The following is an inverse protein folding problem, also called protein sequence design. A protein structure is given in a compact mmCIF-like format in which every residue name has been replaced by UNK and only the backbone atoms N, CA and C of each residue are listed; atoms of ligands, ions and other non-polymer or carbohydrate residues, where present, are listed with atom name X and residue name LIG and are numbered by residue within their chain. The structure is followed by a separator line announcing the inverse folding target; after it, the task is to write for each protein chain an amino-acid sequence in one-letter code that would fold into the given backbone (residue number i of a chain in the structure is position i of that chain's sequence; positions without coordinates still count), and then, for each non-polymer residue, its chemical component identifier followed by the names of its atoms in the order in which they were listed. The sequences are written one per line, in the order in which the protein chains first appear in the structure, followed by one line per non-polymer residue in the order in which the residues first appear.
data_IF_623191211741
#
_entry.id   IF_623191211741
#
_cell.length_a   1.000
_cell.length_b   1.000
_cell.length_c   1.000
_cell.angle_alpha   90.00
_cell.angle_beta   90.00
_cell.angle_gamma   90.00
#
_symmetry.space_group_name_H-M   'P 1'
#
loop_
_entity.id
_entity.type
_entity.pdbx_description
1 polymer ?
#
# COMPACT_ATOMS: atom_id res chain seq x y z
N UNK A 1 15.55 -22.43 -0.27
CA UNK A 1 14.83 -22.07 0.95
C UNK A 1 13.73 -22.86 1.74
N UNK A 2 13.91 -22.83 2.91
CA UNK A 2 12.34 -23.57 3.89
C UNK A 2 12.11 -21.93 4.96
N UNK A 3 10.81 -22.30 5.02
CA UNK A 3 9.99 -21.08 5.96
C UNK A 3 9.90 -21.99 7.24
N UNK A 4 9.88 -20.99 8.09
CA UNK A 4 9.30 -21.86 9.73
C UNK A 4 8.62 -21.20 9.89
N UNK A 5 6.97 -21.50 10.12
CA UNK A 5 6.12 -20.99 10.67
C UNK A 5 6.02 -21.08 12.06
N UNK A 6 5.89 -19.72 12.81
CA UNK A 6 5.79 -19.91 14.13
C UNK A 6 4.76 -19.67 15.30
N UNK A 7 4.58 -19.94 16.36
CA UNK A 7 3.35 -19.94 17.05
C UNK A 7 3.02 -18.16 17.47
N UNK A 8 1.98 -17.48 17.02
CA UNK A 8 1.96 -16.06 17.23
C UNK A 8 2.05 -15.94 18.81
N UNK A 9 3.02 -14.51 18.56
CA UNK A 9 3.23 -13.79 19.92
C UNK A 9 2.04 -14.06 20.64
N UNK A 10 1.79 -14.22 21.88
CA UNK A 10 0.54 -13.64 23.27
C UNK A 10 0.91 -11.95 23.09
N UNK A 11 -1.00 -11.54 23.41
CA UNK A 11 -0.72 -10.27 23.28
C UNK A 11 -1.90 -10.11 24.51
N UNK A 12 -1.96 -8.97 25.16
CA UNK A 12 -2.87 -8.40 26.44
C UNK A 12 -2.72 -9.66 27.49
N UNK A 13 -3.11 -8.68 28.89
CA UNK A 13 -3.45 -9.13 29.73
C UNK A 13 -4.00 -10.59 30.42
N UNK A 14 -4.87 -10.87 29.29
CA UNK A 14 -5.63 -11.95 29.92
C UNK A 14 -4.96 -13.41 29.08
N UNK A 15 -3.78 -13.20 28.90
CA UNK A 15 -2.51 -14.60 28.38
C UNK A 15 -1.58 -14.70 29.22
N UNK A 16 -1.91 -14.39 30.45
CA UNK A 16 -0.99 -15.12 31.52
C UNK A 16 -0.74 -16.71 31.62
N UNK A 17 -1.24 -17.10 29.91
CA UNK A 17 -1.28 -18.82 30.24
C UNK A 17 0.13 -19.23 30.04
N UNK A 18 0.80 -20.12 30.77
CA UNK A 18 1.84 -20.66 30.41
C UNK A 18 1.85 -21.46 29.55
N UNK A 19 2.65 -21.10 28.29
CA UNK A 19 2.94 -21.98 27.07
C UNK A 19 2.98 -23.26 26.72
N UNK A 20 3.43 -24.09 28.43
CA UNK A 20 4.01 -25.10 28.57
C UNK A 20 5.21 -25.64 28.23
N UNK A 21 5.66 -24.77 27.42
CA UNK A 21 7.08 -24.76 27.24
C UNK A 21 7.66 -23.44 27.22
N UNK A 22 9.08 -23.41 26.96
CA UNK A 22 10.38 -22.65 26.83
C UNK A 22 10.31 -21.90 25.75
N UNK A 23 9.32 -21.05 25.35
CA UNK A 23 9.16 -20.50 23.93
C UNK A 23 10.52 -19.15 23.55
N UNK A 24 11.14 -18.81 24.61
CA UNK A 24 12.46 -18.15 24.53
C UNK A 24 13.32 -18.84 24.12
N UNK A 25 13.80 -20.12 24.98
CA UNK A 25 14.84 -21.08 24.74
C UNK A 25 14.91 -21.74 23.05
N UNK A 26 13.33 -21.70 22.93
CA UNK A 26 12.85 -22.27 21.51
C UNK A 26 13.08 -21.08 20.11
N UNK A 27 13.16 -19.73 20.54
CA UNK A 27 13.60 -18.86 19.55
C UNK A 27 14.80 -18.47 19.37
N UNK A 28 15.48 -18.52 20.76
CA UNK A 28 16.92 -18.42 20.66
C UNK A 28 17.88 -19.65 19.92
N UNK A 29 17.28 -21.13 19.76
CA UNK A 29 17.90 -22.25 19.58
C UNK A 29 17.89 -22.10 17.61
N UNK A 30 16.70 -21.32 17.33
CA UNK A 30 16.57 -20.90 16.12
C UNK A 30 17.35 -19.85 15.83
N UNK A 31 17.04 -18.94 16.66
CA UNK A 31 18.04 -17.43 15.66
C UNK A 31 19.56 -18.50 15.49
N UNK A 32 19.90 -18.60 16.68
CA UNK A 32 21.95 -19.31 16.37
C UNK A 32 21.55 -20.34 14.83
N UNK A 33 20.69 -21.02 14.03
CA UNK A 33 20.71 -21.85 12.91
C UNK A 33 19.89 -21.25 11.73
N UNK A 34 19.45 -20.00 11.96
CA UNK A 34 18.36 -19.67 10.54
C UNK A 34 19.34 -18.59 9.92
N UNK A 35 18.95 -18.51 8.73
CA UNK A 35 19.84 -17.47 8.01
C UNK A 35 19.22 -15.96 8.41
N UNK A 36 17.90 -16.09 8.46
CA UNK A 36 16.72 -14.78 8.62
C UNK A 36 15.83 -14.91 9.63
N UNK A 37 15.75 -13.88 9.93
CA UNK A 37 14.14 -13.63 11.32
C UNK A 37 13.36 -12.37 10.61
N UNK A 38 12.51 -12.96 10.37
CA UNK A 38 10.87 -11.92 9.83
C UNK A 38 10.17 -11.76 10.84
N UNK A 39 10.32 -10.12 11.80
CA UNK A 39 9.71 -10.00 12.28
C UNK A 39 8.42 -9.36 12.16
N UNK A 40 7.22 -9.39 12.49
CA UNK A 40 5.76 -9.07 11.75
C UNK A 40 5.28 -8.68 12.94
N UNK A 41 4.71 -7.43 12.28
CA UNK A 41 3.80 -6.16 13.06
C UNK A 41 2.73 -5.97 12.25
N UNK A 42 1.43 -6.34 12.50
CA UNK A 42 0.17 -5.40 12.39
C UNK A 42 0.47 -4.06 12.39
N UNK A 43 0.14 -2.95 11.23
CA UNK A 43 -0.11 -1.65 11.33
C UNK A 43 -1.79 -1.29 11.72
N UNK A 44 -2.80 -1.98 12.04
CA UNK A 44 -4.28 -1.90 12.62
C UNK A 44 -4.22 -2.20 13.82
N UNK A 45 -3.08 -3.45 14.76
CA UNK A 45 -3.02 -3.64 15.94
C UNK A 45 -1.46 -4.24 16.56
N UNK A 46 -1.16 -2.96 16.10
CA UNK A 46 0.12 -2.99 16.84
C UNK A 46 0.39 -3.21 18.25
N UNK A 47 0.64 -4.12 18.96
CA UNK A 47 0.47 -4.78 20.23
C UNK A 47 2.03 -4.97 20.64
N UNK A 48 2.48 -4.27 21.79
CA UNK A 48 4.02 -4.82 22.00
C UNK A 48 3.68 -4.90 23.42
N UNK A 49 3.55 -6.68 23.97
CA UNK A 49 3.91 -7.37 24.65
C UNK A 49 4.98 -7.25 25.75
N UNK A 50 4.83 -7.69 27.34
CA UNK A 50 5.56 -8.21 27.52
C UNK A 50 6.60 -9.47 27.06
N UNK A 51 6.06 -10.27 26.52
CA UNK A 51 6.22 -11.98 25.66
C UNK A 51 6.72 -11.22 24.46
N UNK A 52 6.78 -10.30 23.91
CA UNK A 52 6.76 -9.88 22.39
C UNK A 52 8.36 -8.86 22.71
N UNK A 53 8.48 -8.24 23.81
CA UNK A 53 9.75 -8.08 24.17
C UNK A 53 11.00 -8.77 24.68
N UNK A 54 9.90 -10.17 25.73
CA UNK A 54 11.15 -10.78 25.67
C UNK A 54 11.11 -11.96 24.68
N UNK A 55 10.88 -12.30 23.57
CA UNK A 55 10.57 -12.70 22.17
C UNK A 55 12.06 -12.00 21.54
N UNK A 56 12.13 -10.54 21.65
CA UNK A 56 13.14 -9.81 21.05
C UNK A 56 14.43 -9.85 21.43
N UNK A 57 14.46 -9.97 22.83
CA UNK A 57 15.48 -10.08 24.08
C UNK A 57 16.15 -11.60 23.61
N UNK A 58 15.28 -12.04 23.78
CA UNK A 58 16.01 -13.63 23.45
C UNK A 58 16.62 -13.61 21.57
N UNK A 59 16.59 -12.70 21.16
CA UNK A 59 16.91 -12.81 19.36
C UNK A 59 18.28 -12.05 20.04
N UNK A 60 18.93 -11.18 20.29
CA UNK A 60 20.25 -10.36 20.52
C UNK A 60 21.20 -11.41 20.35
N UNK A 61 21.84 -10.46 19.80
CA UNK A 61 23.23 -10.69 19.22
C UNK A 61 23.46 -11.75 17.58
N UNK A 62 22.00 -11.53 17.32
CA UNK A 62 21.24 -12.27 15.57
C UNK A 62 20.94 -10.65 15.35
N UNK A 63 21.17 -10.10 15.55
CA UNK A 63 20.72 -8.72 14.85
C UNK A 63 20.31 -8.28 13.35
N UNK A 64 21.88 -8.60 12.74
CA UNK A 64 22.44 -8.29 11.39
C UNK A 64 20.87 -9.34 10.65
N UNK A 65 20.66 -10.57 11.42
CA UNK A 65 19.44 -11.53 10.93
C UNK A 65 18.35 -10.87 10.48
N UNK A 66 18.08 -10.11 11.25
CA UNK A 66 16.32 -9.44 11.97
C UNK A 66 16.18 -8.60 10.50
N UNK A 67 14.70 -8.98 9.91
CA UNK A 67 13.97 -8.04 9.06
C UNK A 67 13.01 -7.81 9.56
N UNK A 68 12.44 -6.40 9.75
CA UNK A 68 10.98 -6.06 10.41
C UNK A 68 10.03 -5.47 9.28
N UNK A 69 8.68 -6.45 9.36
CA UNK A 69 7.60 -6.07 8.39
C UNK A 69 6.75 -5.48 9.40
N UNK A 70 6.14 -4.28 8.49
CA UNK A 70 4.54 -3.55 9.19
C UNK A 70 4.08 -3.95 8.19
N UNK A 71 2.97 -4.85 8.06
CA UNK A 71 2.16 -5.77 7.18
C UNK A 71 0.93 -4.67 7.54
N UNK A 72 -0.27 -4.73 6.54
CA UNK A 72 -1.57 -4.53 6.65
C UNK A 72 -1.53 -2.90 6.44
N UNK A 73 -0.79 -2.37 5.77
CA UNK A 73 -0.61 -0.35 6.60
C UNK A 73 -1.41 -0.20 5.29
N UNK A 74 -1.65 -0.76 4.21
CA UNK A 74 -3.38 -0.02 3.64
C UNK A 74 -4.27 -0.29 4.74
N UNK A 75 -4.61 -0.70 5.53
CA UNK A 75 -5.86 -0.67 6.88
C UNK A 75 -5.49 0.59 7.70
N UNK A 76 -4.62 1.36 7.63
CA UNK A 76 -4.75 2.97 8.34
C UNK A 76 -4.40 3.99 7.23
N UNK A 77 -4.40 5.38 8.11
CA UNK A 77 -3.90 6.21 7.49
C UNK A 77 -2.69 6.69 7.34
N UNK A 78 -2.57 7.76 6.75
CA UNK A 78 -0.96 8.09 6.74
C UNK A 78 -0.60 8.38 8.64
N UNK A 79 -1.13 9.42 8.94
CA UNK A 79 -1.06 9.46 10.14
C UNK A 79 -0.84 8.70 11.86
N UNK A 80 -2.25 8.04 11.02
CA UNK A 80 -1.80 6.49 11.91
C UNK A 80 -0.61 5.50 11.81
N UNK A 81 0.05 5.51 10.45
CA UNK A 81 0.66 4.51 10.02
C UNK A 81 1.87 5.42 10.82
N UNK A 82 2.58 6.16 10.83
CA UNK A 82 3.45 6.95 11.21
C UNK A 82 3.52 7.38 12.82
N UNK A 83 2.30 7.10 13.37
CA UNK A 83 2.52 7.03 15.03
C UNK A 83 2.85 5.68 15.24
N UNK A 84 2.15 4.68 14.16
CA UNK A 84 2.48 3.43 14.80
C UNK A 84 4.07 2.95 14.24
N UNK A 85 4.32 3.56 12.72
CA UNK A 85 6.16 3.22 12.85
C UNK A 85 6.81 4.03 13.99
N UNK A 86 6.30 4.67 14.73
CA UNK A 86 7.19 5.77 15.83
C UNK A 86 7.58 4.72 16.87
N UNK A 87 5.98 4.33 17.12
CA UNK A 87 5.72 3.53 18.11
C UNK A 87 6.52 2.18 18.26
N UNK A 88 6.50 1.58 17.20
CA UNK A 88 7.45 0.09 16.92
C UNK A 88 8.32 0.78 16.93
N UNK A 89 9.33 1.75 16.09
CA UNK A 89 10.69 2.30 16.25
C UNK A 89 11.58 2.30 17.31
N UNK A 90 10.29 2.97 18.62
CA UNK A 90 10.81 3.53 20.16
C UNK A 90 10.94 2.40 20.84
N UNK A 91 10.24 1.72 20.53
CA UNK A 91 10.14 0.42 21.36
C UNK A 91 11.24 -0.08 21.10
N UNK A 92 11.64 -0.75 19.67
CA UNK A 92 12.46 -1.32 19.15
C UNK A 92 14.00 -0.71 19.55
N UNK A 93 14.32 0.35 19.27
CA UNK A 93 15.13 1.21 20.19
C UNK A 93 15.91 0.85 21.96
N UNK A 94 14.39 0.23 22.24
CA UNK A 94 14.50 -0.01 23.85
C UNK A 94 15.49 -1.47 23.28
N UNK A 95 15.05 -2.63 22.78
CA UNK A 95 15.39 -3.59 22.93
C UNK A 95 16.70 -4.53 22.34
N UNK A 96 16.07 -3.68 20.61
CA UNK A 96 17.62 -4.09 20.12
C UNK A 96 19.14 -2.47 20.37
N UNK A 97 19.83 -3.54 21.20
CA UNK A 97 20.65 -2.48 21.44
C UNK A 97 22.21 -2.38 20.36
N UNK A 98 21.87 -1.82 19.02
CA UNK A 98 22.60 -1.46 17.78
C UNK A 98 23.02 -0.05 17.60
N UNK A 99 23.93 0.18 17.31
CA UNK A 99 23.94 1.56 16.86
C UNK A 99 23.31 1.85 15.14
N UNK A 100 22.89 1.04 15.03
CA UNK A 100 22.49 0.84 13.51
C UNK A 100 20.87 0.77 13.87
N UNK A 101 19.92 1.47 12.93
CA UNK A 101 18.59 1.52 12.54
C UNK A 101 18.42 0.26 12.25
N UNK A 102 17.05 -0.37 12.95
CA UNK A 102 16.77 -1.86 12.14
C UNK A 102 15.75 -1.53 11.19
N UNK A 103 15.92 -1.82 9.78
CA UNK A 103 15.18 -1.47 8.54
C UNK A 103 13.68 -2.54 8.84
N UNK A 104 13.21 -1.43 8.33
CA UNK A 104 11.51 -1.89 8.46
C UNK A 104 10.55 -1.96 7.32
N UNK A 105 10.51 -2.97 6.81
CA UNK A 105 9.50 -3.07 5.43
C UNK A 105 7.97 -3.01 5.68
N UNK A 106 7.60 -1.88 5.18
CA UNK A 106 5.71 -1.35 5.52
C UNK A 106 5.51 -2.01 3.72
N UNK A 107 4.41 -2.31 4.02
CA UNK A 107 3.27 -2.73 3.45
C UNK A 107 1.96 -3.46 3.67
N UNK A 108 1.58 -4.34 2.85
CA UNK A 108 0.17 -4.77 2.51
C UNK A 108 1.03 -6.01 2.16
N UNK A 109 1.79 -7.37 2.61
CA UNK A 109 1.90 -8.57 1.91
C UNK A 109 0.82 -9.49 1.71
N UNK A 110 -0.14 -9.42 0.73
CA UNK A 110 -1.28 -10.14 0.73
C UNK A 110 -1.74 -10.23 -0.71
N UNK A 111 -2.86 -11.07 -1.26
CA UNK A 111 -3.13 -11.49 -2.25
C UNK A 111 -4.26 -10.45 -2.79
N UNK A 112 -4.83 -9.88 -1.63
CA UNK A 112 -5.92 -8.81 -1.66
C UNK A 112 -5.84 -7.63 -2.25
N UNK A 113 -6.82 -6.98 -3.47
CA UNK A 113 -6.72 -5.48 -3.67
C UNK A 113 -6.44 -5.10 -2.25
N UNK A 114 -5.53 -3.69 -2.21
CA UNK A 114 -5.09 -2.84 -1.28
C UNK A 114 -6.10 -1.99 -0.60
N UNK A 115 -6.53 -1.81 0.54
CA UNK A 115 -8.18 -0.42 0.41
C UNK A 115 -7.93 0.53 0.36
N UNK A 116 -6.29 0.81 0.59
CA UNK A 116 -6.08 2.63 -0.28
C UNK A 116 -5.59 2.19 -1.37
N UNK A 117 -5.84 1.86 -2.47
CA UNK A 117 -5.05 1.95 -3.69
C UNK A 117 -5.21 3.05 -4.52
N UNK A 118 -3.91 3.54 -4.47
CA UNK A 118 -3.86 4.55 -5.31
C UNK A 118 -4.15 4.89 -6.99
N UNK A 119 -4.50 3.76 -7.08
CA UNK A 119 -5.28 3.22 -8.76
C UNK A 119 -6.52 3.76 -8.40
N UNK A 120 -6.97 3.13 -7.43
CA UNK A 120 -8.39 2.92 -7.22
C UNK A 120 -8.69 4.85 -6.87
N UNK A 121 -7.82 5.59 -6.01
CA UNK A 121 -7.87 6.64 -6.01
C UNK A 121 -8.17 7.58 -7.32
N UNK A 122 -6.87 7.46 -7.71
CA UNK A 122 -7.53 8.12 -9.14
C UNK A 122 -7.71 7.65 -9.88
N UNK A 123 -8.35 6.48 -9.86
CA UNK A 123 -9.57 5.49 -10.84
C UNK A 123 -10.92 6.40 -10.55
N UNK A 124 -11.58 6.71 -8.92
CA UNK A 124 -12.82 7.67 -8.32
C UNK A 124 -12.67 8.87 -8.54
N UNK A 125 -11.11 9.59 -8.91
CA UNK A 125 -11.24 10.71 -9.12
C UNK A 125 -11.60 11.40 -10.77
N UNK A 126 -10.61 10.23 -11.76
CA UNK A 126 -11.26 10.30 -13.46
C UNK A 126 -12.95 10.30 -13.69
N UNK A 127 -13.38 8.75 -12.66
CA UNK A 127 -14.58 8.67 -12.27
C UNK A 127 -15.83 9.81 -12.97
N UNK A 128 -15.42 10.92 -10.96
CA UNK A 128 -15.62 11.84 -10.55
C UNK A 128 -16.10 13.10 -11.41
N UNK A 129 -14.65 12.96 -12.36
CA UNK A 129 -14.80 14.18 -13.27
C UNK A 129 -15.82 13.87 -14.92
N UNK A 130 -15.91 12.73 -15.51
CA UNK A 130 -16.74 11.73 -16.15
C UNK A 130 -17.89 12.15 -15.62
N UNK A 131 -18.09 11.42 -14.29
CA UNK A 131 -20.06 11.95 -14.33
C UNK A 131 -20.20 12.92 -14.27
N UNK A 132 -19.74 13.82 -13.40
CA UNK A 132 -19.90 15.84 -13.33
C UNK A 132 -19.97 16.35 -14.74
N UNK A 133 -18.36 16.10 -15.55
CA UNK A 133 -19.10 16.65 -17.12
C UNK A 133 -19.78 15.88 -17.95
N UNK A 134 -20.16 14.96 -17.98
CA UNK A 134 -21.83 14.51 -18.14
C UNK A 134 -23.32 14.87 -17.94
N UNK A 135 -23.01 15.56 -16.57
CA UNK A 135 -23.97 15.91 -16.09
C UNK A 135 -23.79 17.38 -16.32
N UNK A 136 -23.46 17.87 -16.52
CA UNK A 136 -22.76 19.59 -17.31
C UNK A 136 -23.41 19.55 -18.27
N UNK A 137 -23.19 18.77 -19.17
CA UNK A 137 -23.92 18.95 -20.44
C UNK A 137 -25.23 18.88 -20.69
N UNK A 138 -26.24 17.81 -19.67
CA UNK A 138 -27.56 17.35 -19.77
C UNK A 138 -28.30 18.70 -19.82
N UNK A 139 -29.14 19.00 -20.88
CA UNK A 139 -30.29 19.61 -20.90
C UNK A 139 -31.15 19.75 -19.92
N UNK A 140 -32.02 20.73 -19.28
CA UNK A 140 -32.68 20.75 -18.11
C UNK A 140 -34.30 19.95 -18.58
N UNK A 141 -34.66 20.51 -19.59
CA UNK A 141 -35.76 20.76 -20.08
C UNK A 141 -36.62 19.95 -21.51
N UNK A 142 -35.82 19.99 -22.30
CA UNK A 142 -35.88 19.16 -23.83
C UNK A 142 -34.58 18.14 -24.03
N UNK A 143 -34.99 17.30 -25.18
CA UNK A 143 -33.83 16.57 -25.93
C UNK A 143 -32.62 15.71 -24.95
N UNK A 144 -33.28 15.31 -24.14
CA UNK A 144 -32.44 14.64 -22.78
C UNK A 144 -31.86 13.52 -23.57
N UNK A 145 -32.63 12.76 -24.20
CA UNK A 145 -32.30 11.29 -24.23
C UNK A 145 -31.28 11.39 -25.74
N UNK A 146 -31.68 12.67 -26.88
CA UNK A 146 -30.78 12.62 -27.93
C UNK A 146 -29.08 13.03 -27.35
N UNK A 147 -29.26 13.92 -26.15
CA UNK A 147 -27.80 14.46 -25.98
C UNK A 147 -27.20 13.28 -24.85
N UNK A 148 -28.08 12.41 -24.52
CA UNK A 148 -27.53 11.30 -23.61
C UNK A 148 -27.06 10.39 -24.90
N UNK A 149 -27.45 10.21 -25.98
CA UNK A 149 -26.62 9.33 -26.84
C UNK A 149 -25.42 10.07 -27.43
N UNK A 150 -25.34 11.09 -27.87
CA UNK A 150 -24.32 11.67 -27.94
C UNK A 150 -23.63 12.23 -27.38
N UNK A 151 -23.53 12.23 -25.78
CA UNK A 151 -22.58 12.16 -25.11
C UNK A 151 -21.95 11.02 -25.17
N UNK A 152 -22.74 9.60 -24.97
CA UNK A 152 -22.06 7.99 -25.25
C UNK A 152 -21.08 7.96 -26.12
N UNK A 153 -21.79 8.34 -27.57
CA UNK A 153 -20.82 7.89 -28.72
C UNK A 153 -19.34 8.98 -28.34
N UNK A 154 -19.85 10.26 -27.67
CA UNK A 154 -18.60 11.11 -27.88
C UNK A 154 -17.47 10.87 -26.76
N UNK A 155 -18.06 10.07 -26.12
CA UNK A 155 -17.19 9.69 -24.54
C UNK A 155 -15.49 10.17 -24.59
N UNK A 156 -15.05 9.18 -26.05
CA UNK A 156 -13.67 9.37 -26.45
C UNK A 156 -13.10 11.22 -26.26
N UNK A 157 -14.06 11.87 -26.70
CA UNK A 157 -13.12 12.87 -26.98
C UNK A 157 -13.67 14.08 -25.29
N UNK A 158 -14.61 13.54 -24.57
CA UNK A 158 -15.12 14.00 -23.46
C UNK A 158 -13.78 13.40 -22.64
N UNK A 159 -13.27 11.91 -22.91
CA UNK A 159 -11.75 11.63 -22.27
C UNK A 159 -10.55 12.81 -22.55
N UNK A 160 -10.31 12.79 -23.94
CA UNK A 160 -9.69 13.40 -24.54
C UNK A 160 -9.45 15.17 -23.76
N UNK A 161 -10.67 15.92 -23.32
CA UNK A 161 -10.94 16.83 -22.76
C UNK A 161 -10.52 16.82 -21.17
N UNK A 162 -10.86 15.67 -20.39
CA UNK A 162 -10.71 15.67 -19.24
C UNK A 162 -9.06 15.21 -18.53
N UNK A 163 -8.50 14.50 -19.59
CA UNK A 163 -7.11 14.31 -19.72
C UNK A 163 -6.01 15.47 -19.86
N UNK A 164 -6.88 16.11 -20.61
CA UNK A 164 -5.85 17.52 -21.06
C UNK A 164 -6.15 18.87 -20.15
N UNK A 165 -7.01 18.98 -19.67
CA UNK A 165 -7.67 19.47 -18.40
C UNK A 165 -7.24 19.22 -16.75
N UNK A 166 -7.49 18.04 -16.81
CA UNK A 166 -6.87 17.84 -14.87
C UNK A 166 -5.37 17.26 -15.66
N UNK A 167 -4.62 17.14 -16.23
CA UNK A 167 -3.73 16.90 -16.63
C UNK A 167 -3.60 15.24 -16.27
N UNK A 168 -4.18 14.52 -16.49
CA UNK A 168 -4.82 12.77 -16.26
C UNK A 168 -3.71 12.10 -16.85
N UNK A 169 -3.19 11.17 -16.98
CA UNK A 169 -2.43 10.26 -17.45
C UNK A 169 -3.56 9.28 -18.17
N UNK A 170 -3.55 8.72 -19.39
CA UNK A 170 -4.53 7.91 -20.36
C UNK A 170 -4.84 6.79 -19.52
N UNK A 171 -3.57 6.21 -18.61
CA UNK A 171 -3.86 5.00 -17.67
C UNK A 171 -4.60 4.68 -17.01
N UNK A 172 -5.26 5.94 -16.46
CA UNK A 172 -5.77 5.88 -15.63
C UNK A 172 -7.82 5.99 -16.20
N UNK A 173 -7.86 6.50 -17.52
CA UNK A 173 -9.27 6.20 -17.85
C UNK A 173 -9.85 4.35 -17.85
N UNK A 174 -11.04 4.58 -17.12
CA UNK A 174 -11.58 3.00 -17.70
C UNK A 174 -11.67 3.02 -18.94
N UNK A 175 -11.88 1.23 -19.57
CA UNK A 175 -12.14 0.88 -20.72
C UNK A 175 -13.45 2.10 -21.11
N UNK A 176 -13.02 2.33 -22.44
CA UNK A 176 -14.29 2.75 -22.99
C UNK A 176 -15.88 2.36 -23.90
N UNK A 177 -15.23 1.67 -24.01
CA UNK A 177 -16.47 0.20 -24.46
C UNK A 177 -17.31 0.36 -23.67
N UNK A 178 -16.70 -0.63 -22.29
CA UNK A 178 -17.18 -0.72 -20.80
C UNK A 178 -18.05 0.02 -20.32
N UNK A 179 -17.23 1.71 -20.36
CA UNK A 179 -18.25 2.98 -20.04
C UNK A 179 -19.35 3.04 -20.70
N UNK A 180 -18.98 3.33 -22.33
CA UNK A 180 -20.20 3.58 -23.16
C UNK A 180 -21.28 2.40 -22.62
N UNK A 181 -21.09 1.21 -22.67
CA UNK A 181 -22.43 0.60 -22.67
C UNK A 181 -23.05 0.80 -20.60
N UNK A 182 -22.29 0.70 -19.73
CA UNK A 182 -22.36 1.17 -18.71
C UNK A 182 -23.40 2.29 -18.21
N UNK A 183 -22.93 3.01 -19.19
CA UNK A 183 -23.18 4.43 -19.43
C UNK A 183 -24.99 4.81 -20.14
N UNK A 184 -25.35 3.55 -20.71
CA UNK A 184 -25.99 3.44 -21.56
C UNK A 184 -27.52 2.95 -20.55
N UNK A 185 -27.16 2.74 -19.90
CA UNK A 185 -28.50 1.95 -18.08
C UNK A 185 -28.54 3.26 -17.53
N UNK A 186 -28.10 4.13 -17.44
CA UNK A 186 -28.07 5.53 -16.04
C UNK A 186 -28.77 6.40 -16.96
N UNK A 187 -29.50 7.40 -16.20
CA UNK A 187 -30.45 8.68 -16.54
C UNK A 187 -29.42 9.29 -16.01
N UNK A 188 -28.77 10.48 -16.88
CA UNK A 188 -27.39 11.71 -16.33
C UNK A 188 -28.02 12.49 -15.77
N UNK A 189 -29.38 12.94 -15.47
CA UNK A 189 -29.95 13.96 -15.00
C UNK A 189 -30.41 13.55 -13.50
N UNK A 190 -30.32 12.64 -13.06
CA UNK A 190 -29.61 12.15 -11.84
C UNK A 190 -28.01 11.82 -10.92
N UNK A 191 -27.39 12.46 -12.21
CA UNK A 191 -25.49 12.74 -11.69
C UNK A 191 -25.87 14.10 -11.07
N UNK A 192 -24.83 13.58 -9.98
CA UNK A 192 -24.44 14.40 -8.80
C UNK A 192 -23.31 15.34 -9.56
N UNK A 193 -23.31 16.50 -9.50
CA UNK A 193 -22.29 17.74 -9.73
C UNK A 193 -21.30 17.87 -9.09
N UNK A 194 -20.11 18.13 -9.49
CA UNK A 194 -18.27 17.71 -9.34
C UNK A 194 -18.71 18.73 -7.80
N UNK A 195 -18.16 17.92 -6.74
CA UNK A 195 -18.04 18.34 -5.20
C UNK A 195 -16.26 18.57 -5.35
N UNK A 196 -15.88 19.79 -4.71
CA UNK A 196 -14.59 20.24 -4.85
C UNK A 196 -13.64 19.80 -3.66
N UNK A 197 -14.64 19.81 -2.45
CA UNK A 197 -13.90 19.27 -0.93
C UNK A 197 -13.82 18.02 -1.80
N UNK A 198 -14.37 17.21 -2.08
CA UNK A 198 -13.85 15.62 -1.76
C UNK A 198 -12.99 15.58 -3.07
N UNK A 199 -12.87 15.95 -3.71
CA UNK A 199 -11.09 16.02 -4.91
C UNK A 199 -10.43 16.60 -4.30
N UNK A 200 -10.11 17.48 -3.89
CA UNK A 200 -9.28 18.60 -2.57
C UNK A 200 -8.83 17.37 -1.73
N UNK A 201 -9.69 16.54 -0.91
CA UNK A 201 -9.42 15.31 0.07
C UNK A 201 -8.23 14.09 -0.78
N UNK A 202 -8.81 14.16 -1.82
CA UNK A 202 -7.95 12.74 -2.51
C UNK A 202 -6.74 13.41 -3.18
N UNK A 203 -6.46 14.73 -3.66
CA UNK A 203 -5.19 15.31 -4.20
C UNK A 203 -4.39 15.64 -2.99
N UNK A 204 -4.72 15.98 -1.80
CA UNK A 204 -4.04 15.89 -0.70
C UNK A 204 -3.29 14.31 -0.22
N UNK A 205 -4.42 13.69 -0.40
CA UNK A 205 -3.73 11.99 -0.17
C UNK A 205 -3.05 11.91 -1.04
N UNK A 206 -2.83 11.66 -2.49
CA UNK A 206 -2.62 11.83 -3.39
C UNK A 206 -0.80 12.50 -3.28
N UNK A 207 -0.39 13.63 -3.18
CA UNK A 207 0.70 14.48 -3.03
C UNK A 207 1.10 14.36 -1.59
N UNK A 208 0.64 14.42 -0.90
CA UNK A 208 0.93 14.88 0.68
C UNK A 208 1.33 13.16 1.31
N UNK A 209 0.04 12.53 1.87
CA UNK A 209 0.36 11.37 2.31
C UNK A 209 0.90 10.20 1.36
N UNK A 210 0.97 10.62 0.59
CA UNK A 210 1.69 9.03 -0.42
C UNK A 210 3.29 9.59 -1.03
N UNK A 211 3.36 10.98 -1.07
CA UNK A 211 4.98 11.15 -1.42
C UNK A 211 5.62 10.56 -0.07
N UNK A 212 5.51 10.86 1.25
CA UNK A 212 5.97 10.71 2.27
C UNK A 212 6.07 9.55 2.45
N UNK A 213 4.84 8.39 2.25
CA UNK A 213 5.32 6.70 1.92
C UNK A 213 6.27 6.39 1.28
N UNK A 214 6.67 7.14 0.29
CA UNK A 214 7.39 6.32 -0.70
C UNK A 214 8.82 6.59 -0.13
N UNK A 215 8.86 7.95 0.55
CA UNK A 215 10.21 8.44 1.03
C UNK A 215 10.54 7.14 2.61
N UNK A 216 9.43 6.87 2.67
CA UNK A 216 10.21 5.71 3.41
C UNK A 216 10.21 4.45 3.59
N UNK A 217 9.87 4.08 2.05
CA UNK A 217 10.50 2.29 1.67
C UNK A 217 11.78 2.76 1.30
N UNK A 218 12.73 2.29 1.66
CA UNK A 218 14.12 2.16 1.68
C UNK A 218 14.33 1.92 0.27
N UNK A 219 15.14 2.88 -0.53
CA UNK A 219 16.01 2.63 -1.68
C UNK A 219 16.79 1.07 -0.95
N UNK A 220 16.94 0.73 -2.11
CA UNK A 220 18.16 -0.74 -1.69
C UNK A 220 19.38 0.14 -2.23
N UNK A 221 20.24 0.16 -1.58
CA UNK A 221 21.65 0.04 -1.68
C UNK A 221 22.20 -1.48 -2.27
N UNK A 222 22.07 -1.82 -3.81
CA UNK A 222 22.06 -2.93 -4.59
C UNK A 222 24.19 -3.08 -4.35
N UNK A 223 24.30 -3.56 -2.99
CA UNK A 223 25.40 -4.14 -3.11
C UNK A 223 25.25 -5.77 -3.27
N UNK A 224 25.30 -6.07 -4.79
CA UNK A 224 25.41 -7.23 -5.08
C UNK A 224 26.00 -8.28 -4.51
N UNK A 225 25.69 -9.41 -3.90
CA UNK A 225 25.80 -10.46 -3.56
C UNK A 225 25.39 -11.73 -4.01
N UNK A 226 25.82 -11.81 -5.28
CA UNK A 226 25.22 -13.07 -6.34
C UNK A 226 25.69 -14.37 -5.42
N UNK A 227 24.98 -14.77 -4.69
CA UNK A 227 24.31 -16.18 -4.45
C UNK A 227 23.51 -16.91 -3.84
N UNK A 228 22.82 -17.74 -4.69
CA UNK A 228 21.60 -18.45 -4.66
C UNK A 228 20.24 -17.56 -4.84
N UNK A 229 20.04 -17.42 -6.35
CA UNK A 229 18.65 -16.99 -6.68
C UNK A 229 17.74 -17.71 -6.30
N UNK A 230 16.66 -17.31 -5.20
CA UNK A 230 15.22 -17.92 -5.22
C UNK A 230 14.60 -17.83 -6.60
N UNK A 231 13.97 -19.11 -7.26
CA UNK A 231 13.41 -19.08 -8.11
C UNK A 231 11.73 -19.50 -8.03
N UNK A 232 10.65 -18.57 -8.77
CA UNK A 232 9.40 -19.43 -8.35
C UNK A 232 8.59 -18.61 -7.30
N UNK A 233 7.02 -18.43 -7.96
CA UNK A 233 6.38 -18.08 -6.92
C UNK A 233 5.79 -16.68 -6.97
N UNK A 234 5.87 -15.86 -5.69
CA UNK A 234 5.65 -14.49 -5.41
C UNK A 234 7.25 -13.79 -5.71
N UNK A 235 8.38 -14.68 -6.18
CA UNK A 235 9.77 -13.73 -7.06
C UNK A 235 9.86 -14.03 -8.25
N UNK A 236 8.27 -14.78 -8.99
CA UNK A 236 8.32 -14.73 -11.03
C UNK A 236 7.46 -13.26 -10.69
N UNK A 237 8.55 -12.29 -11.92
CA UNK A 237 8.12 -11.67 -12.28
C UNK A 237 8.29 -10.14 -11.48
N UNK A 238 8.55 -10.07 -10.46
CA UNK A 238 9.31 -8.80 -9.78
C UNK A 238 10.27 -8.03 -10.71
N UNK A 239 10.34 -8.21 -11.82
CA UNK A 239 10.54 -6.65 -12.86
C UNK A 239 9.40 -6.36 -13.43
N UNK A 240 8.26 -6.85 -13.28
CA UNK A 240 6.87 -6.48 -14.08
C UNK A 240 6.32 -5.33 -12.85
N UNK A 241 6.76 -4.98 -11.60
CA UNK A 241 6.11 -4.51 -10.32
C UNK A 241 5.63 -3.14 -10.95
N UNK A 242 5.05 -2.22 -10.82
CA UNK A 242 4.49 -0.48 -11.60
C UNK A 242 5.73 0.23 -10.41
N UNK A 243 6.34 -0.40 -9.40
CA UNK A 243 7.78 -0.02 -9.14
C UNK A 243 9.14 -0.83 -9.09
N UNK A 244 9.03 -1.34 -10.33
CA UNK A 244 10.37 -2.63 -10.58
C UNK A 244 11.48 -2.15 -10.43
N UNK A 245 12.40 -3.13 -9.74
CA UNK A 245 13.79 -3.25 -9.55
C UNK A 245 14.62 -2.34 -10.63
N UNK A 246 15.26 -1.52 -9.63
CA UNK A 246 16.12 -0.49 -10.73
C UNK A 246 14.99 0.87 -11.49
N UNK A 247 14.16 1.04 -11.05
CA UNK A 247 13.35 2.37 -11.96
C UNK A 247 13.63 3.49 -10.55
N UNK A 248 14.37 3.93 -10.16
CA UNK A 248 14.54 5.04 -9.74
C UNK A 248 15.78 5.72 -10.00
N UNK A 249 16.86 5.20 -10.85
CA UNK A 249 17.94 5.79 -11.20
C UNK A 249 17.43 6.87 -12.18
N UNK A 250 17.38 7.56 -12.19
CA UNK A 250 16.97 8.92 -13.38
C UNK A 250 16.61 10.61 -13.02
N UNK A 251 17.72 11.09 -11.62
CA UNK A 251 17.73 12.28 -11.90
C UNK A 251 19.30 12.64 -11.74
N UNK A 252 20.01 12.55 -13.32
CA UNK A 252 20.66 12.61 -13.71
C UNK A 252 20.85 12.57 -14.97
N UNK A 253 19.82 13.17 -15.74
CA UNK A 253 19.70 13.76 -17.00
C UNK A 253 19.07 15.43 -17.21
N UNK A 254 19.96 16.38 -17.06
CA UNK A 254 19.75 17.78 -17.34
C UNK A 254 20.22 18.60 -16.31
#
# INVERSE_FOLDING_TARGET
MTIIDTPGILSGEKQRVDRGYDFTGVLEWFAERVDRIILLFDAHKLDISDEFRRSIEALRGHDDKIRIVLNKADMVDHQQLMRVYGALMWSLGKVLITPEVARVYIGSFWDQPLRFDMNRARLAKVHAYIISSLRKEMPSMFGKDSKKKELIKGLNALYAEIQREQQISPGDFPDLREMQEKLAAHDFTKFHALKPRLLETVDRMLAEDIAQLMSMIPHEQTEQKEDGVVIGGAFDGLEQSPFGYGRGEGVDAG
#
